data_IF_270336067966
#
_entry.id   IF_270336067966
#
_cell.length_a   1.000
_cell.length_b   1.000
_cell.length_c   1.000
_cell.angle_alpha   90.00
_cell.angle_beta   90.00
_cell.angle_gamma   90.00
#
_symmetry.space_group_name_H-M   'P 1'
#
loop_
_entity.id
_entity.type
_entity.pdbx_description
1 polymer ?
#
# COMPACT_ATOMS: atom_id res chain seq x y z
N UNK A 1 39.84 39.07 40.93
CA UNK A 1 39.17 37.98 41.79
C UNK A 1 38.08 37.42 41.56
N UNK A 2 37.78 36.31 40.59
CA UNK A 2 37.01 35.71 40.18
C UNK A 2 36.34 34.39 41.00
N UNK A 3 35.56 34.23 41.53
CA UNK A 3 35.34 32.75 42.77
C UNK A 3 34.25 32.33 41.56
N UNK A 4 35.29 31.36 41.34
CA UNK A 4 34.28 29.94 40.96
C UNK A 4 33.44 29.53 42.00
N UNK A 5 32.01 29.31 41.40
CA UNK A 5 30.75 28.11 42.30
C UNK A 5 31.39 26.82 41.43
N UNK A 6 31.49 25.99 42.27
CA UNK A 6 31.02 24.45 41.70
C UNK A 6 30.11 24.32 41.28
N UNK A 7 29.22 23.75 40.38
CA UNK A 7 27.84 23.28 40.20
C UNK A 7 28.17 21.73 39.74
N UNK A 8 28.03 20.89 40.93
CA UNK A 8 28.12 19.06 40.88
C UNK A 8 27.42 18.85 39.43
N UNK A 9 27.15 18.36 38.56
CA UNK A 9 26.47 17.47 37.62
C UNK A 9 26.80 15.86 38.38
N UNK A 10 25.60 15.50 38.69
CA UNK A 10 25.21 13.92 38.97
C UNK A 10 25.04 13.01 37.79
N UNK A 11 25.87 12.74 37.23
CA UNK A 11 25.28 11.90 36.14
C UNK A 11 24.22 11.08 36.73
N UNK A 12 23.28 10.95 36.27
CA UNK A 12 22.12 9.94 36.02
C UNK A 12 22.02 8.98 35.00
N UNK A 13 22.83 8.14 34.68
CA UNK A 13 22.32 7.00 33.57
C UNK A 13 20.92 6.46 34.38
N UNK A 14 19.68 6.86 33.68
CA UNK A 14 18.65 6.76 33.88
C UNK A 14 18.22 5.99 32.47
N UNK A 15 18.28 4.35 32.44
CA UNK A 15 18.34 3.55 31.10
C UNK A 15 16.81 3.61 30.76
N UNK A 16 16.80 4.14 29.42
CA UNK A 16 15.91 3.86 28.37
C UNK A 16 16.50 2.26 27.57
N UNK A 17 16.06 1.26 28.95
CA UNK A 17 16.13 -0.04 28.19
C UNK A 17 14.83 -1.11 28.61
N UNK A 18 14.09 -0.82 28.86
CA UNK A 18 13.04 -1.26 29.19
C UNK A 18 11.79 -1.74 28.02
N UNK A 19 11.29 -0.01 27.56
CA UNK A 19 10.23 -0.43 26.62
C UNK A 19 10.81 -0.41 25.44
N UNK A 20 11.85 0.51 24.58
CA UNK A 20 12.79 0.17 23.57
C UNK A 20 13.60 -1.29 23.35
N UNK A 21 13.87 -2.09 24.75
CA UNK A 21 13.90 -3.52 24.75
C UNK A 21 13.23 -4.57 23.91
N UNK A 22 11.97 -3.91 24.44
CA UNK A 22 10.86 -4.87 24.61
C UNK A 22 10.15 -4.84 23.12
N UNK A 23 10.12 -3.72 22.47
CA UNK A 23 10.55 -3.89 20.84
C UNK A 23 11.21 -3.59 20.23
N UNK A 24 12.43 -3.74 20.37
CA UNK A 24 13.20 -4.33 19.84
C UNK A 24 13.45 -5.85 20.15
N UNK A 25 12.73 -6.46 20.97
CA UNK A 25 12.96 -7.98 21.29
C UNK A 25 11.92 -8.39 20.49
N UNK A 26 10.59 -7.82 20.47
CA UNK A 26 9.73 -8.58 19.56
C UNK A 26 10.09 -8.25 17.77
N UNK A 27 10.64 -7.06 17.45
CA UNK A 27 11.26 -7.28 15.98
C UNK A 27 12.76 -8.07 15.75
N UNK A 28 13.74 -8.27 16.93
CA UNK A 28 14.64 -9.45 16.78
C UNK A 28 14.93 -10.71 16.71
N UNK A 29 13.58 -11.34 17.32
CA UNK A 29 13.61 -12.54 16.93
C UNK A 29 12.50 -13.41 15.66
N UNK A 30 12.62 -12.43 15.08
CA UNK A 30 11.33 -12.81 13.73
C UNK A 30 10.13 -13.00 13.82
N UNK A 31 10.16 -13.18 15.24
CA UNK A 31 8.52 -13.24 15.92
C UNK A 31 7.84 -11.68 14.95
N UNK A 32 6.21 -11.54 14.80
CA UNK A 32 5.71 -10.62 14.71
C UNK A 32 5.90 -9.15 15.28
N UNK A 33 4.98 -8.30 14.58
CA UNK A 33 4.35 -6.86 15.11
C UNK A 33 3.44 -7.80 16.05
N UNK A 34 4.05 -7.91 17.64
CA UNK A 34 3.28 -8.72 18.62
C UNK A 34 4.07 -10.50 18.52
N UNK A 35 4.27 -10.19 19.46
CA UNK A 35 5.23 -11.70 20.56
C UNK A 35 3.72 -12.35 20.50
N UNK A 36 3.59 -12.94 19.61
CA UNK A 36 2.86 -14.40 20.06
C UNK A 36 3.49 -15.84 20.37
N UNK A 37 3.10 -16.18 21.61
CA UNK A 37 3.51 -17.87 21.14
C UNK A 37 3.80 -18.58 20.49
N UNK A 38 4.61 -19.35 20.36
CA UNK A 38 5.25 -20.53 19.71
C UNK A 38 4.34 -20.96 18.57
N UNK A 39 2.89 -21.33 19.09
CA UNK A 39 1.88 -21.40 18.38
C UNK A 39 1.49 -21.04 16.89
N UNK A 40 1.74 -20.08 16.42
CA UNK A 40 1.43 -19.12 15.11
C UNK A 40 2.13 -19.98 14.27
N UNK A 41 1.05 -20.11 13.16
CA UNK A 41 1.99 -20.89 11.75
C UNK A 41 2.72 -19.99 11.26
N UNK A 42 3.77 -20.19 10.81
CA UNK A 42 5.05 -18.88 10.53
C UNK A 42 5.51 -19.83 9.09
N UNK A 43 5.32 -19.36 7.65
CA UNK A 43 6.16 -19.89 7.00
C UNK A 43 7.33 -18.46 6.40
N UNK A 44 8.58 -19.48 6.30
CA UNK A 44 9.16 -18.75 5.71
C UNK A 44 9.69 -19.42 4.12
N UNK A 45 10.37 -18.38 3.25
CA UNK A 45 10.75 -18.41 1.99
C UNK A 45 11.61 -17.54 1.19
N UNK A 46 12.15 -18.03 0.27
CA UNK A 46 13.28 -16.78 -0.64
C UNK A 46 12.79 -17.27 -2.43
N UNK A 47 12.97 -16.37 -2.74
CA UNK A 47 13.17 -16.11 -4.32
C UNK A 47 14.32 -16.54 -5.02
N UNK A 48 14.66 -17.25 -5.90
CA UNK A 48 15.97 -17.98 -6.19
C UNK A 48 15.18 -17.30 -7.76
N UNK A 49 16.35 -16.93 -9.00
CA UNK A 49 16.77 -16.60 -10.05
C UNK A 49 17.37 -17.54 -11.00
N UNK A 50 17.42 -18.20 -11.44
CA UNK A 50 17.89 -18.93 -12.35
C UNK A 50 17.40 -19.16 -13.80
N UNK A 51 18.32 -19.05 -14.82
CA UNK A 51 18.25 -18.87 -16.15
C UNK A 51 17.23 -17.74 -16.44
N UNK A 52 17.23 -16.32 -16.07
CA UNK A 52 16.32 -15.73 -15.89
C UNK A 52 14.85 -16.17 -15.30
N UNK A 53 14.31 -17.22 -14.71
CA UNK A 53 12.84 -17.84 -13.90
C UNK A 53 13.20 -17.56 -12.69
N UNK A 54 12.09 -16.79 -12.29
CA UNK A 54 11.65 -16.61 -10.81
C UNK A 54 11.23 -17.97 -10.22
N UNK A 55 11.68 -18.16 -8.91
CA UNK A 55 11.04 -19.37 -8.32
C UNK A 55 10.57 -19.24 -6.89
N UNK A 56 9.54 -19.55 -5.75
CA UNK A 56 9.70 -19.31 -4.44
C UNK A 56 10.25 -20.92 -4.07
N UNK A 57 11.09 -20.72 -2.78
CA UNK A 57 11.72 -22.21 -2.33
C UNK A 57 11.57 -21.82 -1.02
N UNK A 58 10.56 -22.67 0.15
CA UNK A 58 10.22 -22.54 1.16
C UNK A 58 11.76 -23.28 2.18
N UNK A 59 12.27 -21.92 2.44
CA UNK A 59 13.72 -22.53 3.08
C UNK A 59 13.78 -21.15 4.26
N UNK A 60 14.98 -21.50 5.31
CA UNK A 60 15.37 -19.41 6.07
C UNK A 60 15.15 -18.99 5.64
N UNK A 61 14.63 -17.63 5.70
CA UNK A 61 14.82 -16.22 5.56
C UNK A 61 16.23 -15.60 5.26
N UNK A 62 17.37 -16.06 6.15
CA UNK A 62 18.98 -15.52 5.97
C UNK A 62 19.66 -16.58 4.77
N UNK A 63 19.10 -17.26 4.30
CA UNK A 63 19.68 -17.83 2.72
C UNK A 63 20.53 -16.94 2.09
N UNK A 64 21.89 -17.33 1.80
CA UNK A 64 22.50 -16.37 1.15
C UNK A 64 22.43 -16.20 -0.47
N UNK A 65 22.33 -15.20 -1.07
CA UNK A 65 22.11 -15.35 -2.78
C UNK A 65 20.72 -15.19 -2.99
N UNK A 66 19.92 -15.54 -2.33
CA UNK A 66 18.32 -14.78 -2.24
C UNK A 66 18.32 -13.64 -3.57
N UNK A 67 17.24 -13.48 -4.32
CA UNK A 67 16.73 -12.16 -4.77
C UNK A 67 16.02 -11.67 -3.56
N UNK A 68 15.32 -12.32 -3.26
CA UNK A 68 14.35 -11.45 -1.63
C UNK A 68 14.06 -12.86 -0.89
N UNK A 69 13.95 -12.46 0.68
CA UNK A 69 13.35 -13.44 1.48
C UNK A 69 12.08 -12.89 1.98
N UNK A 70 11.70 -13.32 2.76
CA UNK A 70 10.20 -13.22 3.39
C UNK A 70 9.32 -14.10 4.77
N UNK A 71 8.96 -13.93 5.07
CA UNK A 71 8.36 -14.58 6.62
C UNK A 71 7.33 -13.87 6.52
N UNK A 72 6.02 -15.10 6.41
CA UNK A 72 4.74 -14.78 6.80
C UNK A 72 4.21 -15.37 8.46
N UNK A 73 3.06 -14.99 9.13
CA UNK A 73 2.76 -15.48 10.12
C UNK A 73 1.19 -15.25 10.18
N UNK A 74 0.44 -16.77 10.14
CA UNK A 74 -0.83 -16.28 10.01
C UNK A 74 -1.66 -15.72 11.55
N UNK A 75 -1.96 -14.53 12.02
CA UNK A 75 -2.38 -14.44 12.95
C UNK A 75 -3.62 -13.36 12.85
N UNK A 76 -4.32 -13.27 11.98
CA UNK A 76 -5.94 -12.72 11.39
C UNK A 76 -6.68 -12.69 12.61
N UNK A 77 -6.99 -14.33 12.95
CA UNK A 77 -8.17 -15.19 13.53
C UNK A 77 -7.82 -14.41 15.30
N UNK A 78 -6.55 -14.59 15.36
CA UNK A 78 -5.66 -13.89 16.76
C UNK A 78 -6.10 -12.72 17.08
N UNK A 79 -5.11 -11.84 16.36
CA UNK A 79 -4.67 -10.60 15.93
C UNK A 79 -5.98 -9.51 15.31
N UNK A 80 -6.68 -9.98 14.44
CA UNK A 80 -7.53 -8.97 13.36
C UNK A 80 -6.22 -8.62 12.32
N UNK A 81 -4.80 -9.26 12.05
CA UNK A 81 -3.77 -8.84 11.35
C UNK A 81 -3.20 -10.21 10.94
N UNK A 82 -3.24 -10.50 10.11
CA UNK A 82 -1.72 -10.85 9.48
C UNK A 82 -0.62 -10.71 9.49
N UNK A 83 0.79 -10.82 9.29
CA UNK A 83 2.10 -10.40 9.29
C UNK A 83 2.93 -11.37 8.32
N UNK A 84 3.35 -9.68 7.58
CA UNK A 84 4.37 -9.78 6.60
C UNK A 84 5.44 -9.59 6.47
N UNK A 85 6.74 -9.99 6.03
CA UNK A 85 7.90 -9.36 6.37
C UNK A 85 8.64 -9.64 5.05
N UNK A 86 8.93 -9.12 4.07
CA UNK A 86 9.66 -9.05 2.91
C UNK A 86 10.57 -8.52 2.93
N UNK A 87 12.00 -8.89 2.37
CA UNK A 87 13.13 -8.60 2.20
C UNK A 87 13.64 -8.70 1.22
N UNK A 88 14.18 -7.21 0.28
CA UNK A 88 14.90 -7.48 -0.79
C UNK A 88 16.38 -7.86 -0.28
N UNK A 89 16.65 -9.35 -1.48
CA UNK A 89 17.58 -9.70 -1.07
C UNK A 89 19.17 -9.31 -1.48
N UNK A 90 20.24 -10.08 -2.34
CA UNK A 90 21.27 -10.29 -2.58
C UNK A 90 21.65 -8.58 -3.47
N UNK A 91 22.46 -8.04 -3.34
CA UNK A 91 22.84 -6.58 -4.28
C UNK A 91 23.66 -7.38 -5.38
N UNK A 92 23.86 -9.03 -5.69
CA UNK A 92 24.49 -9.37 -6.55
C UNK A 92 23.13 -9.52 -7.74
N UNK A 93 22.02 -9.32 -7.84
CA UNK A 93 20.98 -8.97 -8.31
C UNK A 93 20.33 -7.56 -8.12
N UNK A 94 19.96 -7.32 -9.95
CA UNK A 94 19.67 -5.95 -10.11
C UNK A 94 18.42 -5.33 -9.28
N UNK A 95 17.55 -4.00 -8.61
CA UNK A 95 17.08 -3.42 -8.43
C UNK A 95 15.65 -4.40 -8.97
N UNK A 96 15.66 -4.15 -9.85
CA UNK A 96 14.42 -4.29 -11.05
C UNK A 96 14.03 -5.84 -10.38
N UNK A 97 15.04 -6.78 -10.22
CA UNK A 97 14.76 -8.36 -10.08
C UNK A 97 14.26 -8.21 -8.46
N UNK A 98 14.97 -7.86 -7.69
CA UNK A 98 14.90 -7.58 -6.56
C UNK A 98 13.13 -7.15 -6.34
N UNK A 99 12.58 -5.96 -6.61
CA UNK A 99 11.40 -5.27 -6.81
C UNK A 99 10.75 -6.38 -7.24
N UNK A 100 10.69 -6.97 -8.14
CA UNK A 100 9.75 -7.72 -8.85
C UNK A 100 9.50 -9.32 -8.04
N UNK A 101 10.88 -9.72 -7.41
CA UNK A 101 11.12 -10.78 -6.33
C UNK A 101 10.21 -10.39 -5.14
N UNK A 102 10.18 -9.00 -4.89
CA UNK A 102 9.30 -8.67 -3.80
C UNK A 102 7.56 -8.94 -3.91
N UNK A 103 7.21 -9.00 -4.76
CA UNK A 103 6.13 -8.75 -5.35
C UNK A 103 5.79 -9.99 -5.38
N UNK A 104 6.17 -10.70 -6.66
CA UNK A 104 5.82 -12.54 -6.38
C UNK A 104 6.03 -13.76 -5.23
N UNK A 105 7.19 -12.35 -4.58
CA UNK A 105 7.13 -13.17 -2.85
C UNK A 105 5.81 -12.92 -2.23
N UNK A 106 5.19 -12.04 -2.12
CA UNK A 106 4.11 -11.52 -1.36
C UNK A 106 2.57 -12.35 -1.91
N UNK A 107 3.00 -12.56 -3.34
CA UNK A 107 1.44 -12.93 -4.09
C UNK A 107 1.65 -14.80 -3.21
N UNK A 108 2.68 -15.37 -3.55
CA UNK A 108 2.87 -16.82 -3.01
C UNK A 108 2.87 -16.55 -1.31
N UNK A 109 3.05 -16.07 -0.71
CA UNK A 109 2.68 -15.89 1.14
C UNK A 109 1.09 -15.50 1.32
N UNK A 110 0.46 -14.86 0.54
CA UNK A 110 -0.66 -14.51 0.41
C UNK A 110 -1.94 -14.78 -0.32
N UNK A 111 -1.63 -16.16 -1.87
CA UNK A 111 -2.59 -15.91 -2.41
C UNK A 111 -4.18 -16.31 -2.29
N UNK A 112 -4.15 -17.38 -1.10
CA UNK A 112 -5.43 -17.75 -0.62
C UNK A 112 -6.20 -16.40 -0.26
N UNK A 113 -5.82 -15.65 0.67
CA UNK A 113 -5.88 -13.84 1.46
C UNK A 113 -6.23 -13.12 0.26
N UNK A 114 -5.16 -13.13 -0.79
CA UNK A 114 -6.02 -11.87 -1.97
C UNK A 114 -6.84 -13.00 -2.84
N UNK A 115 -7.27 -14.21 -2.84
CA UNK A 115 -8.59 -14.28 -3.64
C UNK A 115 -9.50 -14.03 -2.19
N UNK A 116 -9.37 -14.35 -1.35
CA UNK A 116 -10.70 -13.99 -0.68
C UNK A 116 -10.63 -12.65 -0.01
N UNK A 117 -10.15 -11.71 -0.09
CA UNK A 117 -10.42 -10.05 -0.23
C UNK A 117 -10.05 -9.60 -1.74
N UNK A 118 -9.88 -10.13 -2.99
CA UNK A 118 -10.92 -10.19 -4.32
C UNK A 118 -12.24 -10.12 -4.03
N UNK A 119 -12.53 -11.40 -4.27
CA UNK A 119 -14.21 -11.83 -4.05
C UNK A 119 -14.92 -10.68 -3.44
N UNK A 120 -14.27 -10.31 -2.47
CA UNK A 120 -15.07 -9.12 -1.56
C UNK A 120 -15.02 -8.03 -2.17
N UNK A 121 -14.01 -7.37 -2.88
CA UNK A 121 -13.55 -5.86 -3.49
C UNK A 121 -14.37 -6.16 -5.33
N UNK A 122 -14.36 -7.54 -6.03
CA UNK A 122 -15.01 -6.96 -7.18
C UNK A 122 -16.41 -7.25 -6.92
N UNK A 123 -16.96 -7.87 -5.91
CA UNK A 123 -18.37 -7.76 -5.49
C UNK A 123 -18.95 -6.23 -5.47
N UNK A 124 -18.28 -5.39 -4.21
CA UNK A 124 -18.37 -4.06 -4.03
C UNK A 124 -18.08 -2.87 -4.73
N UNK A 125 -16.94 -2.91 -5.64
CA UNK A 125 -16.47 -2.44 -7.13
C UNK A 125 -16.14 -2.09 -8.19
N UNK A 126 -15.73 -3.83 -8.68
CA UNK A 126 -15.52 -4.05 -9.83
C UNK A 126 -16.83 -4.01 -10.61
N UNK A 127 -17.95 -4.87 -10.08
CA UNK A 127 -19.22 -5.41 -10.80
C UNK A 127 -19.89 -4.05 -10.78
N UNK A 128 -19.50 -3.20 -10.08
CA UNK A 128 -20.58 -1.93 -9.92
C UNK A 128 -19.89 -0.58 -10.82
N UNK A 129 -18.98 -1.08 -11.39
CA UNK A 129 -18.26 -0.27 -12.55
C UNK A 129 -18.94 0.20 -13.31
N UNK A 130 -19.04 1.65 -13.63
CA UNK A 130 -19.60 1.40 -15.11
C UNK A 130 -18.60 0.93 -16.45
N UNK A 131 -19.19 0.82 -17.41
CA UNK A 131 -18.91 0.91 -19.01
C UNK A 131 -17.73 1.18 -18.74
N UNK A 132 -16.49 1.32 -19.66
CA UNK A 132 -15.28 2.16 -19.88
C UNK A 132 -14.73 2.11 -18.91
N UNK A 133 -14.46 2.01 -17.21
CA UNK A 133 -13.33 2.24 -16.82
C UNK A 133 -12.60 1.09 -16.66
N UNK A 134 -13.35 -0.27 -17.14
CA UNK A 134 -11.70 -0.81 -17.11
C UNK A 134 -11.04 -0.69 -18.48
N UNK A 135 -11.11 -0.37 -19.18
CA UNK A 135 -10.56 0.01 -20.57
C UNK A 135 -9.80 1.30 -20.12
N UNK A 136 -10.03 2.18 -19.73
CA UNK A 136 -9.31 3.27 -18.93
C UNK A 136 -8.51 2.60 -18.20
N UNK A 137 -8.54 1.98 -16.78
CA UNK A 137 -7.31 0.73 -16.33
C UNK A 137 -6.19 0.75 -17.42
N UNK A 138 -6.82 0.15 -18.38
CA UNK A 138 -5.90 -0.45 -19.06
C UNK A 138 -5.13 0.40 -20.27
N UNK A 139 -5.59 1.47 -20.69
CA UNK A 139 -4.81 2.75 -21.07
C UNK A 139 -4.05 3.25 -20.30
N UNK A 140 -4.11 3.10 -18.98
CA UNK A 140 -3.55 4.24 -17.81
C UNK A 140 -2.72 3.00 -17.88
N UNK A 141 -2.56 2.12 -17.49
CA UNK A 141 -1.26 0.88 -17.58
C UNK A 141 -0.37 1.31 -18.16
N UNK A 142 -0.78 0.43 -19.79
CA UNK A 142 -0.33 0.99 -20.84
C UNK A 142 0.75 2.08 -21.03
N UNK A 143 -0.08 3.12 -20.78
CA UNK A 143 0.84 4.89 -20.71
C UNK A 143 1.96 4.63 -19.48
N UNK A 144 1.69 4.17 -18.27
CA UNK A 144 2.71 3.99 -17.39
C UNK A 144 4.04 2.99 -17.97
N UNK A 145 3.70 2.14 -17.96
CA UNK A 145 4.72 1.34 -18.57
C UNK A 145 5.34 1.82 -19.73
N UNK A 146 5.03 2.26 -21.07
CA UNK A 146 5.50 3.15 -22.00
C UNK A 146 6.62 4.01 -21.79
N UNK A 147 6.15 5.13 -20.70
CA UNK A 147 6.89 5.54 -19.93
C UNK A 147 7.69 5.21 -19.06
N UNK A 148 7.70 4.21 -18.20
CA UNK A 148 9.07 3.81 -17.03
C UNK A 148 9.81 3.17 -18.30
N UNK A 149 9.69 2.68 -19.48
CA UNK A 149 10.59 1.97 -20.80
C UNK A 149 11.24 3.63 -21.40
N UNK A 150 10.73 4.72 -21.56
CA UNK A 150 11.17 5.25 -22.78
C UNK A 150 11.71 7.28 -22.31
N UNK A 151 11.18 7.30 -20.57
CA UNK A 151 11.54 8.37 -20.24
C UNK A 151 12.53 8.34 -19.01
N UNK A 152 13.88 9.42 -19.52
CA UNK A 152 14.61 9.54 -18.83
C UNK A 152 14.54 10.34 -17.26
N UNK A 153 13.46 11.15 -16.57
CA UNK A 153 12.41 11.41 -15.69
C UNK A 153 12.92 10.28 -14.98
N UNK A 154 13.85 11.26 -13.49
CA UNK A 154 14.11 10.12 -12.33
C UNK A 154 12.92 9.81 -11.66
N UNK A 155 11.99 10.31 -11.86
CA UNK A 155 10.34 10.03 -11.07
C UNK A 155 10.04 9.05 -11.95
N UNK A 156 10.01 8.65 -13.56
CA UNK A 156 9.76 7.44 -14.13
C UNK A 156 10.78 6.17 -14.08
N UNK A 157 12.00 6.66 -14.06
CA UNK A 157 12.96 5.63 -13.73
C UNK A 157 12.77 4.65 -12.00
N UNK A 158 12.01 5.81 -11.36
CA UNK A 158 11.77 4.77 -9.78
C UNK A 158 10.07 4.27 -10.17
N UNK A 159 9.74 4.57 -11.04
CA UNK A 159 8.13 4.12 -11.22
C UNK A 159 8.58 2.82 -11.57
N UNK A 160 9.71 2.64 -12.59
CA UNK A 160 9.39 1.22 -12.85
C UNK A 160 10.00 0.32 -11.88
N UNK A 161 10.91 0.24 -10.45
CA UNK A 161 10.64 -0.53 -9.44
C UNK A 161 9.18 -1.09 -8.63
N UNK A 162 8.59 0.32 -8.93
CA UNK A 162 7.11 -0.13 -8.31
C UNK A 162 6.55 -1.02 -9.39
N UNK A 163 6.56 -0.68 -10.88
CA UNK A 163 6.40 -1.50 -11.94
C UNK A 163 6.38 -2.94 -12.11
N UNK A 164 7.74 -2.67 -11.72
CA UNK A 164 8.47 -4.10 -11.31
C UNK A 164 7.87 -5.21 -9.99
N UNK A 165 7.41 -4.62 -9.24
CA UNK A 165 7.13 -5.10 -8.22
C UNK A 165 5.27 -5.50 -8.31
N UNK A 166 4.45 -4.61 -8.99
CA UNK A 166 3.38 -5.08 -9.40
C UNK A 166 3.65 -6.41 -10.07
N UNK A 167 4.04 -6.10 -11.22
CA UNK A 167 4.50 -7.43 -12.15
C UNK A 167 4.44 -8.45 -11.79
N UNK A 168 5.48 -8.35 -10.77
CA UNK A 168 6.15 -9.36 -10.03
C UNK A 168 4.92 -9.83 -8.92
N UNK A 169 3.88 -9.28 -8.40
CA UNK A 169 2.84 -9.86 -7.80
C UNK A 169 1.69 -9.93 -8.22
N UNK A 170 1.19 -9.94 -9.46
CA UNK A 170 0.81 -10.43 -10.70
C UNK A 170 1.37 -11.61 -11.08
N UNK A 171 2.26 -11.81 -11.11
CA UNK A 171 2.64 -13.39 -11.79
C UNK A 171 2.82 -14.09 -10.83
N UNK A 172 3.39 -14.13 -9.43
CA UNK A 172 3.53 -14.77 -8.48
C UNK A 172 1.98 -15.32 -7.95
N UNK A 173 0.81 -14.34 -8.11
CA UNK A 173 -0.43 -14.80 -7.97
C UNK A 173 -0.84 -15.65 -9.42
N UNK A 174 -0.56 -15.70 -10.27
CA UNK A 174 -1.22 -16.23 -11.48
C UNK A 174 -0.03 -17.98 -11.20
N UNK A 175 1.25 -18.00 -10.80
CA UNK A 175 1.95 -19.24 -10.20
C UNK A 175 1.32 -20.11 -9.40
N UNK A 176 0.89 -19.40 -8.39
CA UNK A 176 0.50 -20.09 -7.23
C UNK A 176 -0.70 -20.06 -6.58
N UNK A 177 -1.89 -19.41 -7.54
CA UNK A 177 -3.26 -19.02 -7.01
C UNK A 177 -3.98 -20.75 -6.98
N UNK A 178 -4.58 -21.06 -5.82
CA UNK A 178 -5.28 -22.26 -5.92
C UNK A 178 -6.39 -22.55 -7.36
N UNK A 179 -6.29 -23.92 -7.22
CA UNK A 179 -7.69 -24.35 -8.89
C UNK A 179 -8.66 -23.38 -8.38
N UNK A 180 -9.51 -22.62 -9.18
CA UNK A 180 -10.56 -22.01 -9.46
C UNK A 180 -10.51 -20.68 -8.62
N UNK A 181 -9.49 -20.49 -8.23
CA UNK A 181 -9.62 -18.95 -7.38
C UNK A 181 -8.67 -17.85 -8.82
N UNK A 182 -8.94 -17.99 -9.85
CA UNK A 182 -8.25 -17.36 -11.28
C UNK A 182 -8.51 -16.14 -10.78
N UNK A 183 -7.54 -15.13 -11.17
CA UNK A 183 -8.02 -13.43 -11.06
C UNK A 183 -6.96 -12.99 -12.49
N UNK A 184 -8.02 -11.81 -13.03
CA UNK A 184 -7.29 -11.67 -14.70
C UNK A 184 -6.34 -10.73 -14.32
N UNK A 185 -4.86 -10.66 -15.01
CA UNK A 185 -4.14 -10.05 -14.82
C UNK A 185 -4.51 -8.50 -14.50
N UNK A 186 -5.34 -7.82 -15.16
CA UNK A 186 -5.35 -6.49 -15.40
C UNK A 186 -6.56 -6.02 -14.28
N UNK A 187 -7.47 -7.42 -13.53
CA UNK A 187 -8.20 -7.56 -12.58
C UNK A 187 -7.51 -6.81 -11.60
N UNK A 188 -6.08 -7.41 -11.22
CA UNK A 188 -5.11 -7.79 -10.06
C UNK A 188 -4.35 -6.39 -9.77
N UNK A 189 -4.77 -5.75 -11.08
CA UNK A 189 -3.81 -4.42 -11.26
C UNK A 189 -5.16 -3.25 -11.05
N UNK A 190 -5.95 -3.44 -11.44
CA UNK A 190 -6.99 -2.35 -10.98
C UNK A 190 -7.42 -3.02 -9.43
N UNK A 191 -7.44 -3.56 -8.77
CA UNK A 191 -7.32 -3.81 -7.26
C UNK A 191 -6.02 -3.20 -6.67
N UNK A 192 -5.00 -2.93 -7.48
CA UNK A 192 -3.88 -1.77 -6.48
C UNK A 192 -4.36 -0.22 -6.62
N UNK A 193 -5.40 -0.43 -7.67
CA UNK A 193 -5.50 1.20 -7.99
C UNK A 193 -6.96 1.55 -7.35
N UNK A 194 -7.70 0.37 -6.24
CA UNK A 194 -8.96 0.89 -5.20
C UNK A 194 -9.29 2.26 -4.75
N UNK A 195 -8.52 2.63 -4.25
CA UNK A 195 -8.68 4.52 -3.99
C UNK A 195 -8.76 4.97 -5.57
N UNK A 196 -7.92 4.66 -6.57
CA UNK A 196 -8.21 5.60 -7.81
C UNK A 196 -9.53 5.13 -8.28
N UNK A 197 -10.07 3.85 -8.33
CA UNK A 197 -11.00 3.30 -9.13
C UNK A 197 -12.40 3.94 -8.74
N UNK A 198 -12.30 4.01 -6.80
CA UNK A 198 -14.10 5.15 -6.63
C UNK A 198 -14.02 6.29 -7.56
N UNK A 199 -12.73 7.41 -7.66
CA UNK A 199 -12.58 8.59 -8.30
C UNK A 199 -12.90 8.45 -9.80
N UNK A 200 -12.64 7.43 -10.28
CA UNK A 200 -12.68 7.13 -11.73
C UNK A 200 -14.01 6.55 -12.49
N UNK A 201 -14.52 5.33 -11.18
CA UNK A 201 -16.05 5.41 -11.92
C UNK A 201 -17.08 6.01 -11.41
N UNK A 202 -16.80 7.18 -10.11
CA UNK A 202 -17.05 8.11 -9.85
C UNK A 202 -17.17 9.40 -11.25
N UNK A 203 -16.27 9.60 -11.92
CA UNK A 203 -16.22 10.43 -13.00
C UNK A 203 -17.38 10.09 -13.89
N UNK A 204 -17.40 8.58 -14.19
CA UNK A 204 -17.65 7.99 -15.49
C UNK A 204 -19.48 8.09 -14.93
N UNK A 205 -19.96 8.10 -13.94
CA UNK A 205 -21.03 8.23 -13.81
C UNK A 205 -21.44 9.93 -13.56
N UNK A 206 -20.99 10.81 -13.42
CA UNK A 206 -20.81 12.40 -13.13
C UNK A 206 -21.18 13.04 -14.87
N UNK A 207 -20.14 12.01 -15.69
CA UNK A 207 -19.75 12.39 -17.15
C UNK A 207 -21.38 12.17 -17.83
N UNK A 208 -21.98 11.14 -17.73
CA UNK A 208 -23.08 10.44 -17.82
C UNK A 208 -24.22 10.86 -17.80
N UNK A 209 -24.40 11.85 -16.30
CA UNK A 209 -25.40 12.75 -15.48
C UNK A 209 -25.49 13.99 -16.36
N UNK A 210 -23.93 14.38 -16.78
CA UNK A 210 -23.96 15.71 -17.06
C UNK A 210 -24.38 15.73 -19.01
N UNK A 211 -24.26 14.27 -19.65
CA UNK A 211 -24.87 14.05 -20.80
C UNK A 211 -26.36 14.46 -20.65
N UNK A 212 -26.77 13.50 -19.49
CA UNK A 212 -28.27 13.31 -19.99
C UNK A 212 -28.82 14.73 -19.13
N UNK A 213 -27.94 15.60 -18.48
CA UNK A 213 -28.29 16.98 -17.67
C UNK A 213 -28.03 18.05 -18.68
N UNK A 214 -27.33 17.91 -19.97
CA UNK A 214 -27.79 18.87 -20.98
C UNK A 214 -29.37 18.88 -21.62
N UNK A 215 -29.78 18.28 -21.26
CA UNK A 215 -31.42 18.11 -21.71
C UNK A 215 -32.14 18.56 -20.25
N UNK A 216 -31.28 18.80 -19.03
CA UNK A 216 -32.35 19.19 -18.16
C UNK A 216 -31.64 21.02 -18.45
N UNK A 217 -32.75 22.10 -18.27
CA UNK A 217 -33.41 23.21 -17.78
C UNK A 217 -32.26 24.19 -17.14
N UNK A 218 -31.65 25.29 -17.99
CA UNK A 218 -30.91 26.43 -16.96
C UNK A 218 -31.32 26.74 -15.62
N UNK A 219 -31.95 25.77 -14.77
CA UNK A 219 -32.33 25.84 -13.62
C UNK A 219 -31.95 25.10 -12.06
N UNK A 220 -30.76 24.64 -12.44
CA UNK A 220 -29.92 23.73 -11.70
C UNK A 220 -29.34 24.90 -10.43
N UNK A 221 -30.13 25.23 -9.36
CA UNK A 221 -29.39 26.12 -8.48
C UNK A 221 -28.03 26.07 -8.04
N UNK A 222 -27.20 27.04 -8.36
CA UNK A 222 -25.90 27.31 -7.88
C UNK A 222 -26.01 26.66 -6.21
N UNK A 223 -24.99 25.35 -5.74
CA UNK A 223 -24.51 24.87 -4.89
C UNK A 223 -24.48 25.75 -3.63
N UNK A 224 -25.46 26.35 -3.24
CA UNK A 224 -25.65 27.45 -1.47
C UNK A 224 -25.84 26.38 -0.37
N UNK A 225 -25.64 24.91 -0.70
CA UNK A 225 -25.81 24.09 0.35
C UNK A 225 -24.48 24.40 1.68
N UNK A 226 -25.18 24.72 2.63
CA UNK A 226 -24.00 24.93 3.71
C UNK A 226 -22.51 23.79 3.61
N UNK A 227 -21.80 23.69 3.44
CA UNK A 227 -20.86 22.76 4.22
C UNK A 227 -21.20 22.42 5.62
N UNK A 228 -21.90 20.84 5.67
CA UNK A 228 -22.43 20.29 6.38
C UNK A 228 -20.98 19.24 6.78
N UNK A 229 -19.93 19.90 7.84
CA UNK A 229 -19.10 18.56 7.90
C UNK A 229 -20.27 17.39 8.71
N UNK A 230 -20.91 16.50 8.22
CA UNK A 230 -21.23 15.23 8.38
C UNK A 230 -20.22 14.16 9.12
N UNK A 231 -20.57 13.50 9.99
CA UNK A 231 -19.44 12.50 10.20
C UNK A 231 -19.19 11.60 9.38
N UNK A 232 -17.95 11.80 8.44
CA UNK A 232 -17.48 11.56 7.19
C UNK A 232 -18.50 10.12 6.57
N UNK A 233 -19.69 10.16 5.87
CA UNK A 233 -20.09 8.97 5.16
C UNK A 233 -18.73 8.51 3.85
N UNK A 234 -18.69 7.01 4.06
CA UNK A 234 -17.27 7.04 2.80
C UNK A 234 -17.67 8.05 1.63
N UNK A 235 -18.95 8.43 0.99
CA UNK A 235 -18.93 9.58 0.21
C UNK A 235 -18.58 11.05 0.31
N UNK A 236 -18.13 11.29 1.40
CA UNK A 236 -17.49 12.20 1.66
C UNK A 236 -16.06 12.54 2.36
N UNK A 237 -15.23 11.83 2.21
CA UNK A 237 -14.46 11.73 2.96
C UNK A 237 -14.45 10.57 4.13
N UNK A 238 -12.84 10.27 4.27
CA UNK A 238 -12.12 9.07 4.89
C UNK A 238 -11.22 8.89 5.78
N UNK A 239 -11.53 8.45 6.77
CA UNK A 239 -9.95 8.16 7.52
C UNK A 239 -10.18 9.36 8.98
N UNK A 240 -9.02 8.97 9.72
CA UNK A 240 -8.96 10.19 10.75
C UNK A 240 -7.66 10.64 10.86
N UNK A 241 -6.73 11.30 10.99
CA UNK A 241 -5.36 11.77 11.33
C UNK A 241 -4.78 12.57 12.51
N UNK A 242 -3.70 12.36 13.48
CA UNK A 242 -3.93 13.01 14.33
C UNK A 242 -1.99 13.33 14.34
N UNK A 243 -1.32 13.79 14.38
CA UNK A 243 -0.54 14.72 14.91
C UNK A 243 -0.12 15.71 15.90
N UNK A 244 0.77 15.18 17.23
CA UNK A 244 0.44 15.71 18.34
C UNK A 244 2.48 15.70 19.17
N UNK A 245 2.26 16.78 19.17
CA UNK A 245 3.37 17.01 19.99
C UNK A 245 3.46 16.79 21.27
N UNK A 246 4.00 15.89 22.05
CA UNK A 246 3.78 15.67 23.53
C UNK A 246 4.82 16.20 24.85
N UNK A 247 4.42 16.25 26.19
CA UNK A 247 4.75 17.12 27.10
C UNK A 247 6.32 16.94 27.25
N UNK A 248 6.90 15.55 26.68
CA UNK A 248 8.36 15.39 26.90
C UNK A 248 8.98 15.82 25.79
N UNK A 249 8.46 16.13 24.62
CA UNK A 249 9.04 16.75 23.56
C UNK A 249 8.84 15.18 22.22
N UNK A 250 8.21 14.30 22.82
CA UNK A 250 8.23 12.91 21.25
C UNK A 250 7.09 13.54 20.60
N UNK A 251 6.93 13.34 19.32
CA UNK A 251 5.75 13.57 18.27
C UNK A 251 5.17 12.05 17.96
N UNK A 252 3.42 11.92 18.77
CA UNK A 252 2.93 10.89 18.39
C UNK A 252 1.90 11.18 16.88
N UNK A 253 1.98 10.19 16.29
CA UNK A 253 1.45 10.38 14.83
C UNK A 253 0.74 9.18 15.15
N UNK A 254 -0.58 8.82 14.39
CA UNK A 254 -2.00 8.11 14.88
C UNK A 254 -2.97 8.47 13.91
N UNK A 255 -3.47 7.04 13.20
CA UNK A 255 -4.60 7.58 11.69
C UNK A 255 -5.52 6.53 12.21
N UNK A 256 -6.52 6.43 11.80
CA UNK A 256 -7.82 5.10 11.86
C UNK A 256 -8.58 5.35 10.53
N UNK A 257 -8.39 4.64 9.76
CA UNK A 257 -8.96 4.24 8.72
C UNK A 257 -10.18 4.05 8.96
N UNK A 258 -11.16 4.58 7.76
CA UNK A 258 -12.72 4.86 7.73
C UNK A 258 -13.03 3.51 6.24
N UNK A 259 -13.24 2.34 6.71
CA UNK A 259 -13.81 1.55 5.43
C UNK A 259 -15.37 0.37 6.19
N UNK A 260 -15.95 0.29 5.25
CA UNK A 260 -17.07 -0.64 5.11
C UNK A 260 -16.18 -2.36 5.52
N UNK A 261 -16.93 -3.09 6.10
CA UNK A 261 -16.37 -3.89 6.63
C UNK A 261 -15.64 -5.26 6.06
N UNK A 262 -16.16 -5.05 4.44
CA UNK A 262 -15.66 -6.11 3.12
C UNK A 262 -14.21 -5.97 3.68
N UNK A 263 -13.76 -4.86 3.64
CA UNK A 263 -12.11 -4.12 3.58
C UNK A 263 -11.15 -4.80 4.70
N UNK A 264 -11.63 -5.90 5.90
CA UNK A 264 -11.47 -6.22 6.85
C UNK A 264 -10.37 -7.39 7.07
N UNK A 265 -10.05 -7.86 5.65
CA UNK A 265 -8.89 -8.90 5.87
C UNK A 265 -7.93 -7.97 5.75
N UNK A 266 -6.81 -8.21 6.68
CA UNK A 266 -5.79 -7.20 7.43
C UNK A 266 -4.58 -7.85 7.41
N UNK A 267 -3.67 -6.95 6.71
CA UNK A 267 -2.21 -7.81 6.75
C UNK A 267 -1.26 -6.67 7.17
N UNK A 268 -0.49 -6.50 8.10
CA UNK A 268 0.69 -5.62 8.42
C UNK A 268 1.81 -5.98 7.88
N UNK A 269 2.69 -5.35 7.04
CA UNK A 269 3.75 -5.36 6.19
C UNK A 269 4.93 -4.58 6.55
N UNK A 270 6.25 -5.37 6.81
CA UNK A 270 7.39 -4.90 6.48
C UNK A 270 8.53 -4.88 5.60
N UNK A 271 8.62 -4.15 4.45
CA UNK A 271 9.39 -4.48 3.47
C UNK A 271 10.70 -3.74 3.56
N UNK A 272 12.02 -4.12 3.57
CA UNK A 272 12.83 -3.80 3.27
C UNK A 272 13.24 -3.69 1.70
N UNK A 273 13.58 -2.83 1.51
CA UNK A 273 14.00 -2.34 -0.32
C UNK A 273 15.10 -2.32 -0.68
N UNK A 274 15.72 -2.24 -2.43
CA UNK A 274 16.73 -2.42 -2.99
C UNK A 274 17.46 -1.02 -2.29
N UNK A 275 17.34 -0.14 -1.58
CA UNK A 275 17.85 0.88 -1.13
C UNK A 275 18.18 0.82 0.33
N UNK A 276 18.16 -0.02 0.74
CA UNK A 276 17.78 -0.82 2.39
C UNK A 276 16.97 0.06 3.35
N UNK A 277 16.28 1.14 2.54
CA UNK A 277 14.73 1.28 3.22
C UNK A 277 13.84 0.48 4.05
N UNK A 278 13.57 0.34 5.42
CA UNK A 278 12.38 -0.03 5.96
C UNK A 278 11.33 0.20 5.90
N UNK A 279 10.47 -0.11 5.29
CA UNK A 279 9.01 0.49 5.21
C UNK A 279 8.08 0.06 6.37
N UNK A 280 7.44 0.20 7.33
CA UNK A 280 6.16 -0.76 8.02
C UNK A 280 4.85 0.18 7.35
N UNK A 281 4.06 -0.74 7.77
CA UNK A 281 2.87 -0.30 6.61
C UNK A 281 1.20 -0.96 7.04
N UNK A 282 0.39 -0.68 7.53
CA UNK A 282 -0.91 -1.12 7.71
C UNK A 282 -1.35 -1.24 6.06
N UNK A 283 -2.08 -2.37 5.51
CA UNK A 283 -2.14 -2.69 4.78
C UNK A 283 -3.50 -4.06 4.19
N UNK A 284 -3.65 -4.64 3.17
CA UNK A 284 -4.91 -5.89 3.11
C UNK A 284 -4.24 -6.69 1.76
N UNK A 285 -4.38 -8.09 2.28
CA UNK A 285 -3.93 -9.07 1.08
C UNK A 285 -4.34 -8.64 -0.28
N UNK A 286 -3.38 -8.12 -1.06
CA UNK A 286 -4.04 -7.96 -2.78
C UNK A 286 -3.25 -6.79 -2.86
N UNK A 287 -2.82 -6.10 -2.21
CA UNK A 287 -2.48 -4.33 -1.79
C UNK A 287 -1.14 -4.43 -2.10
N UNK A 288 0.15 -4.26 -3.02
CA UNK A 288 1.44 -3.88 -2.43
C UNK A 288 2.20 -2.57 -1.70
N UNK A 289 0.89 -1.88 -1.05
CA UNK A 289 1.42 -0.54 -0.84
C UNK A 289 0.39 -0.55 0.61
N UNK A 290 0.14 0.64 1.21
CA UNK A 290 -0.97 0.58 2.02
C UNK A 290 -2.05 1.84 1.05
N UNK A 291 -3.45 0.92 1.39
CA UNK A 291 -4.92 2.04 1.13
C UNK A 291 -5.09 2.97 2.12
N UNK A 292 -4.79 2.61 3.18
CA UNK A 292 -5.37 3.34 4.63
C UNK A 292 -4.28 4.51 4.33
N UNK A 293 -2.81 4.33 3.85
CA UNK A 293 -2.24 4.90 3.83
C UNK A 293 -1.54 5.68 4.90
N UNK A 294 -0.92 4.46 5.89
CA UNK A 294 0.12 4.59 7.28
C UNK A 294 1.28 3.96 7.00
N UNK A 295 2.60 4.58 6.95
CA UNK A 295 3.90 4.34 6.54
C UNK A 295 4.82 4.95 7.27
N UNK A 296 5.46 4.27 8.06
CA UNK A 296 6.45 4.46 8.84
C UNK A 296 7.87 3.77 7.98
N UNK A 297 8.92 4.41 7.72
CA UNK A 297 10.37 4.17 7.49
C UNK A 297 10.96 4.05 8.78
N UNK A 298 11.37 2.70 8.96
CA UNK A 298 11.75 2.16 10.34
C UNK A 298 13.63 2.85 10.40
N UNK A 299 14.21 2.84 9.90
CA UNK A 299 15.81 3.53 9.62
C UNK A 299 15.56 4.70 8.90
N UNK A 300 14.49 4.99 8.19
CA UNK A 300 14.42 6.52 7.72
C UNK A 300 13.75 7.89 8.50
N UNK A 301 13.45 8.32 8.55
CA UNK A 301 12.89 9.80 9.16
C UNK A 301 11.54 10.52 8.98
N UNK A 302 10.49 9.28 8.09
CA UNK A 302 9.51 10.09 7.72
C UNK A 302 8.57 9.00 8.21
N UNK A 303 7.23 9.36 8.89
CA UNK A 303 6.03 8.96 8.86
C UNK A 303 4.89 9.93 7.96
N UNK A 304 4.23 9.22 6.61
CA UNK A 304 3.48 9.15 5.47
C UNK A 304 2.26 8.94 6.14
N UNK A 305 1.19 10.02 6.71
CA UNK A 305 -0.55 9.24 6.35
C UNK A 305 -1.23 10.05 5.78
N UNK A 306 -2.44 9.94 4.87
CA UNK A 306 -3.49 10.87 4.50
C UNK A 306 -4.91 10.37 5.23
N UNK A 307 -5.93 11.23 5.03
CA UNK A 307 -7.10 11.48 5.14
C UNK A 307 -7.82 11.93 3.67
N UNK A 308 -8.78 11.12 3.20
CA UNK A 308 -9.55 11.17 1.38
C UNK A 308 -10.42 12.34 1.94
N UNK A 309 -10.16 13.61 0.78
CA UNK A 309 -10.83 14.34 0.71
C UNK A 309 -11.75 13.86 -0.17
N UNK A 310 -13.18 14.23 -0.48
CA UNK A 310 -13.87 14.14 -1.97
C UNK A 310 -14.01 15.27 -2.61
N UNK A 311 -13.78 14.80 -3.89
CA UNK A 311 -13.58 15.83 -5.19
C UNK A 311 -15.57 16.04 -5.88
N UNK A 312 -16.17 17.18 -4.90
CA UNK A 312 -17.43 17.63 -4.83
C UNK A 312 -17.79 18.45 -6.34
N UNK A 313 -16.64 19.09 -7.01
CA UNK A 313 -17.10 19.36 -8.48
C UNK A 313 -17.16 18.29 -9.66
N UNK A 314 -18.60 18.64 -9.75
CA UNK A 314 -18.72 17.48 -10.86
C UNK A 314 -18.25 17.47 -12.28
N UNK A 315 -18.26 18.56 -12.39
CA UNK A 315 -17.77 18.85 -14.02
C UNK A 315 -15.79 18.67 -14.41
N UNK A 316 -15.29 18.87 -12.71
CA UNK A 316 -13.77 18.29 -12.80
C UNK A 316 -14.09 16.94 -12.66
N UNK A 317 -14.86 16.25 -11.77
CA UNK A 317 -14.69 14.82 -12.14
C UNK A 317 -14.97 14.18 -13.30
N UNK A 318 -15.59 14.81 -14.05
CA UNK A 318 -16.14 14.39 -15.30
C UNK A 318 -15.09 14.45 -16.37
N UNK A 319 -14.16 15.28 -16.20
CA UNK A 319 -12.90 15.34 -17.12
C UNK A 319 -11.79 14.10 -17.09
N UNK A 320 -12.04 13.37 -15.38
CA UNK A 320 -11.05 12.00 -15.78
C UNK A 320 -12.03 11.01 -16.65
N UNK A 321 -12.89 10.90 -17.10
CA UNK A 321 -14.02 10.10 -17.56
C UNK A 321 -13.76 10.99 -19.64
N UNK A 322 -13.76 11.90 -19.69
CA UNK A 322 -14.04 12.50 -20.43
C UNK A 322 -12.77 13.03 -21.21
N UNK A 323 -12.00 13.49 -20.72
CA UNK A 323 -10.79 13.62 -21.23
C UNK A 323 -9.89 12.63 -21.38
N UNK A 324 -9.16 12.72 -22.52
CA UNK A 324 -8.36 11.86 -23.57
C UNK A 324 -7.31 11.68 -22.53
N UNK A 325 -6.54 12.59 -22.19
CA UNK A 325 -5.31 12.52 -21.47
C UNK A 325 -5.38 12.79 -19.86
N UNK A 326 -6.51 12.23 -19.47
CA UNK A 326 -7.00 11.86 -17.76
C UNK A 326 -6.13 10.28 -16.94
N UNK A 327 -6.30 9.74 -18.67
CA UNK A 327 -5.67 8.42 -18.37
C UNK A 327 -4.27 8.14 -18.63
N UNK A 328 -3.50 9.66 -19.11
CA UNK A 328 -2.09 9.52 -19.09
C UNK A 328 -1.45 9.90 -17.95
N UNK A 329 -1.43 9.57 -16.63
CA UNK A 329 -1.18 10.28 -15.31
C UNK A 329 -0.52 9.06 -14.43
N UNK A 330 -0.38 9.22 -13.44
CA UNK A 330 0.50 7.79 -12.33
C UNK A 330 -1.02 7.72 -11.49
N UNK A 331 -1.14 7.06 -11.08
CA UNK A 331 -2.03 7.32 -10.26
C UNK A 331 -1.52 7.09 -8.61
N UNK A 332 -2.62 7.17 -7.80
CA UNK A 332 -2.35 7.67 -6.20
C UNK A 332 -1.21 6.73 -5.24
N UNK A 333 -1.71 5.82 -5.76
CA UNK A 333 -0.76 4.02 -5.42
C UNK A 333 0.51 4.20 -6.04
N UNK A 334 0.53 4.64 -6.98
CA UNK A 334 2.18 4.63 -7.93
C UNK A 334 2.68 5.80 -7.20
N UNK A 335 2.09 6.91 -7.20
CA UNK A 335 2.95 8.29 -6.47
C UNK A 335 3.58 7.80 -4.95
N UNK A 336 2.97 7.43 -3.83
CA UNK A 336 2.85 7.38 -3.12
C UNK A 336 4.42 6.15 -3.04
N UNK A 337 4.02 4.99 -3.63
CA UNK A 337 5.12 3.96 -4.04
C UNK A 337 6.60 4.44 -4.11
N UNK A 338 6.38 5.47 -5.14
CA UNK A 338 7.68 5.74 -5.96
C UNK A 338 8.62 7.20 -5.47
N UNK A 339 8.49 7.46 -4.15
CA UNK A 339 8.33 8.93 -3.59
C UNK A 339 10.04 8.29 -3.00
#
# INVERSE_FOLDING_TARGET
MAIRGLTFVAGLLCGASAAASEIREVMSRGGGFGSLDSDAFVQEAVVTKSDGKFDVIPMARDTPLAVASGLYTETMFDLGWDQLQLDSGSDYYSDLDRMYALGYLESYFLHDRIYDFWTNYKHNDVDKAPEGVREWFEDQRAYVKIMTEISEDPFWKRMAYVQAQTQGFIDGYQRYHSKGKEIDPLDMYILQSWGDLGDVAAAFNDAKKLEEGRVLSETTPASTAPFVAGPGTLDEGSCTGLIRLMPDGEIAVAHNTWRLYEGFIRVFKRVTYPNKLTVTMSSTPGLIHSKDDFYVQENGNLIAIETTNAMHDKEISATIATDPEARHVALSWQRITSS
#
